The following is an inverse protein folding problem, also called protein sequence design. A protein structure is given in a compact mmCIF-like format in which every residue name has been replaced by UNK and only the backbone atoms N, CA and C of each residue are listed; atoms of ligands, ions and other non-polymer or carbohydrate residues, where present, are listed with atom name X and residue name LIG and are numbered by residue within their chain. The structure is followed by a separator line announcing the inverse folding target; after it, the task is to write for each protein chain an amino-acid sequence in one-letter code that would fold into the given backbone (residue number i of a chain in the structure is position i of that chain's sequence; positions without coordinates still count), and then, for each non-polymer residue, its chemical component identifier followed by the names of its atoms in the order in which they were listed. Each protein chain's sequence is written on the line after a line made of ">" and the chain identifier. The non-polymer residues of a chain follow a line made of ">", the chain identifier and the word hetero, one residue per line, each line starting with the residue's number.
data_IF_724015502840
#
_entry.id   IF_724015502840
#
_cell.length_a   1.000
_cell.length_b   1.000
_cell.length_c   1.000
_cell.angle_alpha   90.00
_cell.angle_beta   90.00
_cell.angle_gamma   90.00
#
_symmetry.space_group_name_H-M   'P 1'
#
loop_
_entity.id
_entity.type
_entity.pdbx_description
1 polymer ?
#
# COMPACT_ATOMS: atom_id res chain seq x y z
N UNK A 1 17.64 -32.94 -7.92
CA UNK A 1 18.38 -31.61 -8.38
C UNK A 1 17.98 -30.79 -9.12
N UNK A 2 16.65 -30.93 -10.37
CA UNK A 2 15.70 -30.13 -10.48
C UNK A 2 15.05 -28.81 -9.78
N UNK A 3 14.57 -29.56 -8.47
CA UNK A 3 14.31 -29.38 -6.90
C UNK A 3 14.97 -27.92 -6.53
N UNK A 4 15.98 -28.43 -6.38
CA UNK A 4 17.23 -27.41 -5.96
C UNK A 4 17.71 -26.25 -6.59
N UNK A 5 17.50 -26.92 -7.75
CA UNK A 5 18.37 -25.64 -8.84
C UNK A 5 17.47 -24.40 -9.00
N UNK A 6 16.00 -24.83 -9.10
CA UNK A 6 14.87 -24.21 -8.77
C UNK A 6 14.75 -23.24 -8.12
N UNK A 7 15.11 -23.73 -6.53
CA UNK A 7 15.57 -22.93 -5.25
C UNK A 7 16.67 -21.45 -5.54
N UNK A 8 17.42 -21.95 -6.03
CA UNK A 8 18.79 -21.06 -6.47
C UNK A 8 18.46 -19.83 -7.55
N UNK A 9 17.66 -19.56 -7.83
CA UNK A 9 16.52 -18.52 -8.93
C UNK A 9 15.41 -18.08 -8.64
N UNK A 10 15.06 -18.01 -7.07
CA UNK A 10 14.16 -17.70 -6.57
C UNK A 10 13.97 -16.13 -6.29
N UNK A 11 12.95 -14.84 -6.62
CA UNK A 11 13.78 -13.73 -5.96
C UNK A 11 13.39 -13.76 -4.63
N UNK A 12 14.16 -12.77 -3.63
CA UNK A 12 13.99 -13.02 -2.27
C UNK A 12 13.29 -11.45 -2.36
N UNK A 13 12.32 -11.89 -1.40
CA UNK A 13 11.32 -10.60 -0.93
C UNK A 13 11.06 -10.53 0.41
N UNK A 14 11.26 -8.89 0.73
CA UNK A 14 10.80 -8.16 1.98
C UNK A 14 9.48 -8.08 1.88
N UNK A 15 8.45 -8.14 2.38
CA UNK A 15 7.58 -8.33 2.59
C UNK A 15 7.04 -7.74 4.17
N UNK A 16 6.40 -5.90 4.13
CA UNK A 16 5.77 -5.59 5.43
C UNK A 16 5.26 -3.81 5.34
N UNK A 17 5.55 -3.27 6.25
CA UNK A 17 4.82 -1.87 6.32
C UNK A 17 5.23 -1.32 7.58
N UNK A 18 4.71 -0.39 8.12
CA UNK A 18 4.97 0.48 9.47
C UNK A 18 3.57 -0.02 9.65
N UNK A 19 3.74 -0.37 11.31
CA UNK A 19 2.29 -0.49 11.93
C UNK A 19 2.08 0.29 12.92
N UNK A 20 0.79 0.35 13.23
CA UNK A 20 0.68 1.29 14.97
C UNK A 20 -0.59 0.63 15.30
N UNK A 21 -0.69 0.64 16.69
CA UNK A 21 -1.49 0.21 17.29
C UNK A 21 -3.41 0.74 17.53
N UNK A 22 -3.45 1.89 17.08
CA UNK A 22 -4.48 2.53 16.13
C UNK A 22 -4.97 1.51 15.40
N UNK A 23 -4.72 0.56 14.25
CA UNK A 23 -4.92 -0.24 13.64
C UNK A 23 -4.83 -1.42 14.49
N UNK A 24 -5.31 -1.68 15.71
CA UNK A 24 -4.95 -2.94 16.16
C UNK A 24 -6.38 -3.77 16.08
N UNK A 25 -7.18 -3.11 15.34
CA UNK A 25 -8.77 -4.00 15.30
C UNK A 25 -8.59 -4.48 13.91
N UNK A 26 -7.77 -4.62 13.00
CA UNK A 26 -7.35 -5.92 11.71
C UNK A 26 -6.19 -6.28 12.01
N UNK A 27 -5.34 -6.26 12.97
CA UNK A 27 -4.21 -7.03 12.55
C UNK A 27 -3.95 -8.25 12.87
N UNK A 28 -4.97 -8.83 13.31
CA UNK A 28 -5.20 -10.83 13.22
C UNK A 28 -5.35 -10.91 11.19
N UNK A 29 -6.38 -9.98 11.27
CA UNK A 29 -6.52 -10.49 9.56
C UNK A 29 -5.34 -10.69 8.56
N UNK A 30 -4.69 -8.82 9.09
CA UNK A 30 -3.25 -8.78 8.15
C UNK A 30 -2.43 -9.70 8.62
N UNK A 31 -2.09 -9.99 9.99
CA UNK A 31 -1.04 -11.29 9.90
C UNK A 31 -1.41 -12.62 9.66
N UNK A 32 -2.84 -13.41 9.60
CA UNK A 32 -2.94 -14.58 8.91
C UNK A 32 -2.71 -14.07 7.53
N UNK A 33 -3.27 -12.82 6.48
CA UNK A 33 -2.54 -12.86 5.20
C UNK A 33 -1.44 -12.88 4.93
N UNK A 34 -0.37 -12.07 5.63
CA UNK A 34 1.25 -11.76 5.42
C UNK A 34 1.69 -13.32 5.42
N UNK A 35 1.10 -14.07 6.70
CA UNK A 35 1.79 -15.34 7.01
C UNK A 35 1.19 -16.69 5.57
N UNK A 36 0.30 -16.35 4.81
CA UNK A 36 -0.55 -17.40 4.15
C UNK A 36 -0.19 -16.89 2.72
N UNK A 37 1.00 -16.30 2.67
CA UNK A 37 1.25 -15.70 1.21
C UNK A 37 1.89 -17.31 0.61
N UNK A 38 1.19 -17.13 -0.86
CA UNK A 38 1.99 -18.72 -1.43
C UNK A 38 3.39 -18.95 -2.10
N UNK A 39 3.73 -17.44 -2.00
CA UNK A 39 5.50 -17.19 -2.61
C UNK A 39 6.33 -17.87 -1.03
N UNK A 40 7.05 -18.78 -1.71
CA UNK A 40 8.03 -19.52 -1.10
C UNK A 40 9.61 -18.82 -0.22
N UNK A 41 9.92 -17.56 -1.09
CA UNK A 41 10.82 -17.09 -0.74
C UNK A 41 10.72 -15.46 0.07
N UNK A 42 10.35 -15.39 1.16
CA UNK A 42 10.19 -14.32 1.24
C UNK A 42 10.43 -14.03 2.98
N UNK A 43 10.74 -12.71 3.35
CA UNK A 43 10.63 -12.50 5.04
C UNK A 43 9.94 -11.50 5.12
N UNK A 44 9.16 -11.65 6.35
CA UNK A 44 8.18 -10.51 7.17
C UNK A 44 9.20 -9.67 8.37
N UNK A 45 8.98 -8.46 7.93
CA UNK A 45 8.97 -7.52 9.10
C UNK A 45 8.07 -6.20 9.42
N UNK A 46 8.08 -6.06 10.55
CA UNK A 46 7.02 -4.64 10.73
C UNK A 46 7.75 -3.92 11.45
N UNK A 47 7.53 -2.91 11.40
CA UNK A 47 8.23 -1.43 12.17
C UNK A 47 7.26 -1.11 13.09
N UNK A 48 6.78 -1.31 14.20
CA UNK A 48 5.84 -0.76 15.38
C UNK A 48 6.21 0.59 15.65
N UNK A 49 6.01 1.42 15.03
CA UNK A 49 5.49 3.06 15.06
C UNK A 49 4.86 3.56 16.86
N UNK A 50 4.35 3.03 17.45
CA UNK A 50 3.41 3.07 18.81
C UNK A 50 4.10 3.93 19.42
N UNK A 51 3.74 4.35 20.56
CA UNK A 51 4.44 5.44 21.21
C UNK A 51 4.77 4.46 22.21
N UNK A 52 4.17 3.52 22.54
CA UNK A 52 4.54 2.40 24.27
C UNK A 52 5.10 1.05 23.50
N UNK A 53 5.17 0.13 24.22
CA UNK A 53 5.62 -1.24 23.72
C UNK A 53 4.69 -2.06 23.83
N UNK A 54 3.61 -1.77 24.38
CA UNK A 54 2.45 -2.53 24.46
C UNK A 54 2.02 -3.37 23.29
N UNK A 55 2.05 -2.62 21.77
CA UNK A 55 2.04 -3.18 20.48
C UNK A 55 2.61 -3.96 19.84
N UNK A 56 3.66 -3.65 20.38
CA UNK A 56 5.20 -4.26 19.68
C UNK A 56 5.40 -5.76 20.43
N UNK A 57 5.06 -5.63 21.70
CA UNK A 57 5.20 -7.39 22.58
C UNK A 57 3.55 -7.92 21.91
N UNK A 58 2.89 -7.12 21.55
CA UNK A 58 1.61 -8.29 20.96
C UNK A 58 2.06 -8.93 19.57
N UNK A 59 2.31 -7.99 19.05
CA UNK A 59 2.98 -8.17 17.67
C UNK A 59 3.77 -9.59 17.72
N UNK A 60 5.10 -9.95 18.60
CA UNK A 60 5.87 -10.76 19.11
C UNK A 60 5.41 -12.06 19.31
N UNK A 61 4.21 -11.87 20.59
CA UNK A 61 3.73 -12.49 20.80
C UNK A 61 2.48 -13.85 20.02
N UNK A 62 2.59 -12.89 19.13
CA UNK A 62 1.74 -13.35 18.04
C UNK A 62 2.77 -14.06 16.34
N UNK A 63 3.95 -14.12 16.65
CA UNK A 63 5.02 -14.45 16.13
C UNK A 63 5.46 -13.60 14.85
N UNK A 64 5.01 -12.24 14.87
CA UNK A 64 5.15 -11.60 13.86
C UNK A 64 6.97 -10.89 13.99
N UNK A 65 7.70 -11.27 13.08
CA UNK A 65 8.55 -10.79 12.97
C UNK A 65 8.67 -8.80 12.81
N UNK A 66 8.93 -8.45 13.98
CA UNK A 66 9.13 -6.83 14.58
C UNK A 66 10.04 -6.27 14.79
N UNK A 67 10.35 -4.89 14.40
CA UNK A 67 11.12 -4.39 15.03
C UNK A 67 10.33 -2.40 15.64
N UNK A 68 11.02 -2.31 16.71
CA UNK A 68 10.31 -1.15 17.56
C UNK A 68 11.06 -0.03 16.79
N UNK A 69 9.95 1.04 16.07
CA UNK A 69 10.41 2.02 15.63
C UNK A 69 10.65 3.50 16.49
N UNK A 70 10.62 4.68 16.02
CA UNK A 70 11.02 5.62 16.84
C UNK A 70 9.93 6.60 16.92
N UNK A 71 9.25 6.72 17.49
CA UNK A 71 8.21 7.34 17.80
C UNK A 71 8.00 8.67 17.63
N UNK A 72 7.40 9.76 16.99
CA UNK A 72 6.95 11.04 16.04
C UNK A 72 5.81 11.45 16.61
N UNK A 73 5.50 12.89 16.98
CA UNK A 73 3.78 13.21 16.94
C UNK A 73 3.35 12.96 15.86
N UNK A 74 3.90 13.21 14.74
CA UNK A 74 3.52 13.68 13.35
C UNK A 74 3.86 12.21 12.82
N UNK A 75 2.31 11.88 12.40
CA UNK A 75 1.78 10.73 11.88
C UNK A 75 2.94 10.54 10.06
N UNK A 76 3.06 11.41 9.69
CA UNK A 76 4.00 11.02 8.13
C UNK A 76 5.36 10.72 8.82
N UNK A 77 5.56 11.51 9.82
CA UNK A 77 7.42 11.34 9.57
C UNK A 77 7.14 9.55 10.38
N UNK A 78 6.17 8.96 11.23
CA UNK A 78 6.31 8.05 11.61
C UNK A 78 6.43 7.36 10.54
N UNK A 79 5.43 7.12 9.33
CA UNK A 79 5.22 6.27 8.46
C UNK A 79 5.96 6.70 7.11
N UNK A 80 7.33 7.38 7.39
CA UNK A 80 8.23 7.36 6.80
C UNK A 80 9.34 6.71 7.43
N UNK A 81 9.64 7.14 8.18
CA UNK A 81 10.82 6.30 8.88
C UNK A 81 10.75 4.78 9.08
N UNK A 82 9.53 4.12 9.46
CA UNK A 82 9.45 2.77 9.59
C UNK A 82 10.02 2.41 7.99
N UNK A 83 9.06 3.17 6.93
CA UNK A 83 9.65 3.09 5.72
C UNK A 83 10.86 2.68 4.75
N UNK A 84 11.27 3.74 5.67
CA UNK A 84 13.14 3.77 5.29
C UNK A 84 13.71 2.68 6.38
N UNK A 85 13.10 2.73 7.68
CA UNK A 85 13.81 1.16 7.84
C UNK A 85 13.68 0.35 7.21
N UNK A 86 12.47 -0.55 6.34
CA UNK A 86 12.26 -1.71 5.77
C UNK A 86 13.26 -1.38 4.30
N UNK A 87 13.23 -0.14 3.86
CA UNK A 87 13.99 0.49 2.83
C UNK A 87 15.58 0.09 2.62
N UNK A 88 16.09 0.31 4.14
CA UNK A 88 17.21 0.42 4.39
C UNK A 88 18.20 -1.33 4.49
N UNK A 89 16.84 -2.26 4.99
CA UNK A 89 16.74 -3.98 5.49
C UNK A 89 16.75 -4.15 4.22
N UNK A 90 16.11 -3.88 3.40
CA UNK A 90 15.95 -4.69 1.97
C UNK A 90 17.16 -4.40 1.12
N UNK A 91 17.67 -2.97 1.02
CA UNK A 91 19.39 -3.05 0.09
C UNK A 91 20.21 -3.74 1.10
N UNK A 92 20.17 -3.52 2.31
CA UNK A 92 21.76 -4.20 3.07
C UNK A 92 21.47 -5.57 2.86
N UNK A 93 20.44 -6.31 3.15
CA UNK A 93 20.23 -7.91 2.72
C UNK A 93 20.46 -8.53 1.86
N UNK A 94 20.20 -7.71 0.48
CA UNK A 94 20.18 -8.09 -0.45
C UNK A 94 18.65 -8.79 -1.33
N UNK A 95 17.75 -8.33 -0.52
CA UNK A 95 16.13 -8.48 -1.36
C UNK A 95 16.27 -7.78 -2.75
N UNK A 96 15.40 -8.77 -3.25
CA UNK A 96 15.52 -8.12 -4.82
C UNK A 96 14.78 -7.23 -5.02
N UNK A 97 13.18 -7.67 -4.40
CA UNK A 97 11.60 -6.68 -3.88
C UNK A 97 11.58 -6.56 -2.57
N UNK A 98 11.05 -5.15 -2.55
CA UNK A 98 10.13 -4.92 -1.09
C UNK A 98 8.75 -4.79 -1.69
N UNK A 99 7.87 -5.62 -0.68
CA UNK A 99 6.26 -5.37 -1.12
C UNK A 99 5.82 -4.82 0.20
N UNK A 100 5.34 -3.28 0.15
CA UNK A 100 4.93 -2.54 1.42
C UNK A 100 3.17 -3.19 1.32
N UNK A 101 2.94 -3.84 2.59
CA UNK A 101 1.41 -3.60 2.70
C UNK A 101 1.06 -3.00 3.72
N UNK A 102 0.60 -2.13 3.35
CA UNK A 102 -0.01 -1.23 4.83
C UNK A 102 -1.35 -2.24 5.82
N UNK A 103 -1.49 -2.26 7.12
CA UNK A 103 -1.73 -2.93 7.91
C UNK A 103 -3.32 -2.98 7.89
N UNK A 104 -3.90 -2.39 7.34
CA UNK A 104 -5.15 -2.25 7.00
C UNK A 104 -5.43 -2.91 5.46
N UNK A 105 -4.30 -3.07 4.93
CA UNK A 105 -4.93 -3.64 3.45
C UNK A 105 -4.72 -5.47 2.86
N UNK A 106 -4.99 -6.12 2.64
CA UNK A 106 -5.04 -7.40 3.37
C UNK A 106 -5.20 -8.34 1.61
N UNK A 107 -3.92 -8.56 0.99
CA UNK A 107 -3.14 -8.73 -0.38
C UNK A 107 -3.81 -10.31 -0.55
N UNK A 108 -4.14 -10.40 -2.04
CA UNK A 108 -4.15 -12.06 -2.21
C UNK A 108 -3.26 -12.49 -1.86
N UNK A 109 -3.32 -14.21 -1.69
CA UNK A 109 -2.22 -14.88 -1.43
C UNK A 109 -1.13 -15.29 -2.18
N UNK A 110 -1.55 -15.09 -3.82
CA UNK A 110 -0.25 -15.42 -4.68
C UNK A 110 -0.07 -13.77 -5.21
N UNK A 111 -0.30 -12.55 -4.76
CA UNK A 111 0.54 -11.21 -5.00
C UNK A 111 1.33 -11.32 -5.56
N UNK A 112 2.56 -11.91 -4.85
CA UNK A 112 4.33 -11.81 -5.12
C UNK A 112 4.30 -12.39 -6.59
N UNK A 113 3.98 -14.28 -6.74
CA UNK A 113 4.18 -14.57 -7.82
C UNK A 113 3.87 -13.90 -9.14
N UNK A 114 2.25 -12.54 -9.04
CA UNK A 114 1.27 -12.57 -10.11
C UNK A 114 2.05 -10.83 -10.66
N UNK A 115 3.28 -10.26 -9.26
CA UNK A 115 3.69 -8.86 -9.30
C UNK A 115 4.98 -9.91 -10.53
N UNK A 116 5.79 -10.34 -9.96
CA UNK A 116 6.87 -11.15 -10.52
C UNK A 116 6.36 -11.72 -12.23
N UNK A 117 5.48 -11.92 -12.29
CA UNK A 117 5.20 -12.39 -13.98
C UNK A 117 5.03 -11.45 -14.78
N UNK A 118 5.18 -10.05 -14.23
CA UNK A 118 4.99 -8.44 -14.91
C UNK A 118 6.32 -7.99 -15.14
N UNK A 119 7.07 -9.27 -14.80
CA UNK A 119 8.77 -8.50 -15.28
C UNK A 119 9.17 -7.17 -15.14
N UNK A 120 8.01 -6.02 -14.26
CA UNK A 120 8.29 -4.31 -14.05
C UNK A 120 9.03 -4.62 -12.79
N UNK A 121 9.19 -3.04 -12.27
CA UNK A 121 10.31 -2.59 -11.29
C UNK A 121 9.58 -2.30 -10.04
N UNK A 122 8.44 -1.84 -11.04
CA UNK A 122 7.25 -1.22 -9.22
C UNK A 122 5.76 -1.59 -10.39
N UNK A 123 5.05 -1.90 -9.25
CA UNK A 123 3.63 -2.85 -9.49
C UNK A 123 3.20 -2.41 -8.39
N UNK A 124 1.80 -1.94 -8.54
CA UNK A 124 0.69 -1.94 -7.30
C UNK A 124 -0.11 -2.86 -7.44
N UNK A 125 -1.07 -3.25 -6.56
CA UNK A 125 -2.12 -3.50 -6.38
C UNK A 125 -3.46 -3.09 -6.22
N UNK A 126 -4.61 -2.98 -6.42
CA UNK A 126 -5.98 -2.05 -6.06
C UNK A 126 -5.94 -2.32 -4.78
N UNK A 127 -6.83 -1.33 -3.95
CA UNK A 127 -7.05 -1.24 -2.89
C UNK A 127 -8.22 -0.03 -2.98
N UNK A 128 -9.52 0.29 -2.55
CA UNK A 128 -10.16 0.98 -2.51
C UNK A 128 -10.57 1.93 -1.14
N UNK A 129 -10.61 3.16 -1.51
CA UNK A 129 -11.24 4.14 -0.43
C UNK A 129 -12.13 4.42 -0.28
N UNK A 130 -13.10 5.27 0.87
CA UNK A 130 -14.26 6.02 0.50
C UNK A 130 -14.03 7.60 0.25
N UNK A 131 -14.72 7.82 -0.51
CA UNK A 131 -14.81 9.46 -0.79
C UNK A 131 -15.42 10.57 0.18
N UNK A 132 -14.83 10.88 0.76
CA UNK A 132 -15.80 12.32 1.82
C UNK A 132 -16.87 13.13 1.11
N UNK A 133 -17.51 13.15 1.01
CA UNK A 133 -18.11 14.55 0.67
C UNK A 133 -19.27 15.33 2.01
N UNK A 134 -18.14 16.73 1.48
CA UNK A 134 -19.07 17.77 2.57
C UNK A 134 -19.94 18.34 1.93
N UNK A 135 -21.00 17.84 2.48
CA UNK A 135 -22.56 18.49 2.16
C UNK A 135 -22.26 19.91 1.56
N UNK A 136 -23.17 19.85 0.27
CA UNK A 136 -22.87 20.92 -0.33
C UNK A 136 -24.46 21.86 -0.23
N UNK A 137 -25.15 22.02 0.34
CA UNK A 137 -26.87 22.15 0.39
C UNK A 137 -26.89 22.61 1.82
N UNK A 138 -27.30 23.81 1.86
CA UNK A 138 -27.72 25.03 3.03
C UNK A 138 -29.00 23.67 4.18
N UNK A 139 -28.61 23.01 5.13
CA UNK A 139 -29.89 22.45 5.75
C UNK A 139 -29.71 21.13 5.36
N UNK A 140 -28.76 20.31 5.31
CA UNK A 140 -28.25 19.04 5.53
C UNK A 140 -27.14 19.26 6.93
N UNK A 141 -27.70 18.16 8.09
CA UNK A 141 -27.26 18.04 8.93
C UNK A 141 -25.79 17.83 8.60
N UNK A 142 -24.85 18.36 9.87
CA UNK A 142 -23.25 17.87 9.57
C UNK A 142 -23.26 16.59 10.18
N UNK A 143 -22.95 15.19 8.82
CA UNK A 143 -23.28 13.32 9.33
C UNK A 143 -22.15 13.63 7.77
N UNK A 144 -20.99 12.88 7.62
CA UNK A 144 -20.24 12.97 7.09
C UNK A 144 -20.92 11.70 5.94
N UNK A 145 -20.92 12.35 5.77
CA UNK A 145 -21.60 11.15 4.07
C UNK A 145 -20.61 10.38 3.32
N UNK A 146 -20.01 9.29 3.78
CA UNK A 146 -19.35 8.19 2.44
C UNK A 146 -19.81 7.78 1.11
N UNK A 147 -19.35 8.53 0.54
CA UNK A 147 -19.55 8.15 -0.77
C UNK A 147 -19.05 7.06 -1.57
N UNK A 148 -19.21 7.04 -2.92
CA UNK A 148 -18.64 5.48 -3.41
C UNK A 148 -17.16 5.14 -3.21
N UNK A 149 -16.83 4.01 -3.30
CA UNK A 149 -15.93 3.94 -3.60
C UNK A 149 -14.90 3.64 -4.32
N UNK A 150 -13.45 4.46 -4.42
CA UNK A 150 -12.98 4.69 -5.31
C UNK A 150 -11.24 4.11 -5.45
N UNK A 151 -10.89 3.44 -6.20
CA UNK A 151 -9.36 2.89 -6.56
C UNK A 151 -8.44 3.66 -6.04
N UNK A 152 -7.10 3.93 -5.43
CA UNK A 152 -6.44 4.59 -4.55
C UNK A 152 -5.16 4.89 -5.83
N UNK A 153 -5.71 5.38 -7.29
CA UNK A 153 -4.59 4.82 -8.88
C UNK A 153 -5.07 6.40 -9.26
N UNK A 154 -4.05 6.99 -10.03
CA UNK A 154 -4.30 7.67 -10.96
C UNK A 154 -3.34 7.68 -11.84
N UNK A 155 -3.92 8.18 -13.38
CA UNK A 155 -3.56 8.01 -14.92
C UNK A 155 -3.28 9.36 -15.20
N UNK A 156 -2.64 9.15 -15.92
CA UNK A 156 -2.14 10.53 -16.73
C UNK A 156 -3.31 11.44 -17.55
N UNK A 157 -3.51 12.78 -17.74
CA UNK A 157 -4.59 12.69 -18.80
C UNK A 157 -3.67 13.39 -20.18
N UNK A 158 -4.50 13.87 -20.83
CA UNK A 158 -4.02 14.78 -22.12
C UNK A 158 -3.41 16.40 -21.89
N UNK A 159 -3.64 16.62 -20.48
CA UNK A 159 -3.12 18.02 -20.04
C UNK A 159 -2.22 17.46 -18.77
N UNK A 160 -1.35 18.74 -19.18
CA UNK A 160 0.03 18.53 -18.53
C UNK A 160 -0.54 18.45 -17.26
N UNK A 161 0.44 18.13 -16.20
CA UNK A 161 0.24 18.11 -14.76
C UNK A 161 -0.65 18.19 -14.39
N UNK A 162 -2.29 17.35 -14.90
CA UNK A 162 -3.14 16.89 -14.52
C UNK A 162 -3.19 15.10 -14.01
N UNK A 163 -3.83 14.98 -13.32
CA UNK A 163 -3.84 13.86 -12.96
C UNK A 163 -5.32 13.73 -12.95
N UNK A 164 -6.04 11.96 -13.37
CA UNK A 164 -7.36 11.82 -13.07
C UNK A 164 -7.29 10.11 -12.13
N UNK A 165 -7.72 10.20 -11.30
CA UNK A 165 -8.46 9.38 -10.51
C UNK A 165 -8.88 8.00 -11.59
N UNK A 166 -8.53 6.81 -11.57
CA UNK A 166 -8.93 6.05 -12.22
C UNK A 166 -10.18 5.18 -11.54
N UNK A 167 -11.60 5.13 -12.31
CA UNK A 167 -12.64 4.90 -12.25
C UNK A 167 -12.76 3.36 -12.24
N UNK A 168 -13.58 2.84 -11.25
CA UNK A 168 -14.40 1.16 -11.41
C UNK A 168 -14.50 0.64 -12.04
N UNK A 169 -14.94 1.06 -13.21
CA UNK A 169 -15.22 0.49 -15.26
C UNK A 169 -14.06 0.50 -15.91
N UNK A 170 -13.05 0.87 -15.56
CA UNK A 170 -11.40 0.94 -16.12
C UNK A 170 -10.72 -0.18 -15.58
N UNK A 171 -10.91 -0.76 -14.34
CA UNK A 171 -10.64 -2.40 -13.62
C UNK A 171 -10.59 -3.65 -14.78
N UNK A 172 -10.14 -3.21 -15.81
CA UNK A 172 -10.28 -4.57 -16.92
C UNK A 172 -9.66 -5.50 -16.60
N UNK A 173 -8.69 -5.77 -15.44
CA UNK A 173 -8.30 -7.28 -15.42
C UNK A 173 -6.47 -7.35 -15.99
N UNK A 174 -6.36 -5.85 -16.61
CA UNK A 174 -5.03 -6.00 -16.86
C UNK A 174 -3.64 -5.25 -16.65
N UNK A 175 -2.73 -5.66 -17.17
CA UNK A 175 -1.89 -4.84 -16.59
C UNK A 175 -1.72 -3.21 -17.23
N UNK A 176 -1.59 -1.99 -16.44
CA UNK A 176 -1.76 -0.86 -17.14
C UNK A 176 -0.80 0.64 -16.04
N UNK A 177 -0.22 0.93 -17.15
CA UNK A 177 0.86 2.01 -16.67
C UNK A 177 -0.16 3.00 -16.07
N UNK A 178 0.32 3.47 -14.71
CA UNK A 178 -0.52 4.81 -14.26
C UNK A 178 0.84 5.81 -14.00
N UNK A 179 0.24 6.76 -13.45
CA UNK A 179 1.18 8.07 -12.74
C UNK A 179 1.03 8.25 -11.19
N UNK A 180 0.11 7.63 -10.85
CA UNK A 180 0.31 7.49 -9.22
C UNK A 180 -0.91 6.55 -8.68
N UNK A 181 0.06 6.37 -7.43
CA UNK A 181 -0.98 4.98 -7.03
C UNK A 181 -0.36 5.45 -4.87
N UNK A 182 -1.36 5.12 -4.10
CA UNK A 182 -1.32 4.86 -3.01
C UNK A 182 -0.30 4.12 -2.51
N UNK A 183 0.57 4.19 -1.25
CA UNK A 183 1.52 3.06 -0.58
C UNK A 183 0.61 1.23 -0.44
N UNK A 184 -0.44 1.86 -0.14
CA UNK A 184 -0.68 0.37 0.79
C UNK A 184 -0.57 -0.94 0.29
N UNK A 185 -0.76 -1.45 -1.05
CA UNK A 185 -0.25 -2.61 -1.62
C UNK A 185 0.88 -2.13 -2.66
N UNK A 186 2.65 -1.98 -2.65
CA UNK A 186 3.31 -1.34 -3.44
C UNK A 186 4.32 -2.65 -3.69
N UNK A 187 5.05 -2.88 -4.57
CA UNK A 187 6.03 -3.92 -5.09
C UNK A 187 7.00 -3.44 -5.49
N UNK A 188 8.34 -3.60 -4.77
CA UNK A 188 9.27 -2.11 -5.55
C UNK A 188 10.76 -3.01 -6.04
N UNK A 189 11.24 -2.62 -6.90
CA UNK A 189 12.19 -3.25 -7.55
C UNK A 189 13.64 -2.71 -6.59
N UNK A 190 14.69 -3.39 -5.84
CA UNK A 190 15.57 -2.76 -5.04
C UNK A 190 16.24 -1.97 -6.30
N UNK A 191 16.48 -2.00 -7.09
CA UNK A 191 17.40 -0.78 -7.70
C UNK A 191 16.49 0.42 -7.92
N UNK A 192 15.19 0.54 -7.16
CA UNK A 192 14.43 1.34 -7.41
C UNK A 192 15.03 2.14 -5.79
N UNK A 193 14.66 1.33 -5.15
CA UNK A 193 14.83 1.88 -3.53
C UNK A 193 16.38 2.42 -3.26
N UNK A 194 17.31 2.05 -4.23
CA UNK A 194 18.32 2.59 -4.24
C UNK A 194 19.00 3.77 -4.52
N UNK A 195 17.29 4.00 -5.37
CA UNK A 195 17.55 5.86 -5.79
C UNK A 195 16.65 6.45 -5.28
N UNK A 196 15.33 5.88 -4.44
CA UNK A 196 14.70 6.54 -3.96
C UNK A 196 14.63 6.80 -2.43
N UNK A 197 14.33 7.24 -2.01
CA UNK A 197 14.05 7.47 0.06
C UNK A 197 12.51 8.03 0.01
N UNK A 198 12.04 7.58 0.87
CA UNK A 198 10.40 7.72 1.32
C UNK A 198 10.54 9.03 1.94
N UNK A 199 9.96 10.03 1.36
CA UNK A 199 10.11 11.70 1.98
C UNK A 199 8.77 11.73 1.93
N UNK A 200 8.39 13.40 2.38
CA UNK A 200 7.42 14.15 1.92
C UNK A 200 8.05 15.82 2.44
N UNK A 201 7.42 16.81 1.89
CA UNK A 201 7.47 18.11 2.73
C UNK A 201 6.36 18.82 2.75
N UNK A 202 5.75 20.07 3.45
CA UNK A 202 5.14 20.99 3.76
C UNK A 202 4.09 21.56 2.98
N UNK A 203 5.18 21.80 1.51
CA UNK A 203 5.01 23.30 1.16
C UNK A 203 3.27 23.16 0.50
N UNK A 204 3.13 21.49 0.28
CA UNK A 204 1.95 21.48 -0.72
C UNK A 204 0.89 21.23 0.63
N UNK A 205 1.25 21.13 2.06
CA UNK A 205 0.13 21.47 3.17
C UNK A 205 -1.15 22.73 2.85
N UNK A 206 -2.50 22.15 3.11
CA UNK A 206 -3.95 23.23 3.34
C UNK A 206 -4.09 23.24 4.10
N UNK A 207 -3.52 23.40 5.95
CA UNK A 207 -4.21 23.18 7.04
C UNK A 207 -5.77 24.29 7.00
N UNK A 208 -6.01 24.55 5.95
CA UNK A 208 -7.32 25.87 6.19
C UNK A 208 -8.76 24.36 5.80
N UNK A 209 -7.70 23.93 4.85
CA UNK A 209 -8.98 22.43 4.43
C UNK A 209 -8.46 20.89 4.47
N UNK A 210 -7.51 21.34 5.62
CA UNK A 210 -7.48 19.75 6.14
C UNK A 210 -6.42 18.89 5.49
N UNK A 211 -6.39 19.53 4.21
CA UNK A 211 -5.26 18.72 3.13
C UNK A 211 -4.14 18.59 3.14
N UNK A 212 -3.65 17.27 3.55
CA UNK A 212 -2.25 16.82 3.57
C UNK A 212 -1.63 16.02 2.72
N UNK A 213 -0.32 16.18 1.87
CA UNK A 213 0.28 14.98 1.22
C UNK A 213 1.25 14.62 2.07
N UNK A 214 0.86 13.31 1.79
CA UNK A 214 1.48 11.97 2.37
C UNK A 214 2.96 11.37 1.04
N UNK A 215 3.87 10.78 1.56
CA UNK A 215 4.93 9.97 1.09
C UNK A 215 4.72 9.46 -0.30
N UNK A 216 3.35 8.41 -0.44
CA UNK A 216 3.26 7.74 -1.43
C UNK A 216 3.09 8.80 -2.78
N UNK A 217 2.74 10.22 -2.45
CA UNK A 217 2.38 10.98 -3.66
C UNK A 217 4.22 11.54 -3.80
N UNK A 218 4.92 11.93 -3.54
CA UNK A 218 5.95 12.29 -3.29
C UNK A 218 6.56 10.78 -3.88
N UNK A 219 6.79 9.57 -3.53
CA UNK A 219 7.36 8.45 -4.33
C UNK A 219 7.27 8.23 -5.59
N UNK A 220 5.88 9.01 -6.18
CA UNK A 220 5.16 8.24 -7.44
C UNK A 220 5.73 9.75 -8.24
N UNK A 221 6.17 11.47 -7.44
CA UNK A 221 6.69 11.73 -8.09
C UNK A 221 8.71 11.96 -8.61
N UNK A 222 9.01 11.11 -7.67
CA UNK A 222 10.47 10.73 -7.83
C UNK A 222 10.68 10.04 -8.95
N UNK A 223 9.78 9.24 -8.94
CA UNK A 223 9.55 7.93 -9.96
C UNK A 223 9.49 8.56 -11.18
N UNK A 224 8.20 9.45 -11.68
CA UNK A 224 8.23 10.22 -12.61
C UNK A 224 9.54 10.97 -13.15
N UNK A 225 9.95 11.96 -11.98
CA UNK A 225 11.05 12.40 -12.29
C UNK A 225 12.21 11.71 -13.02
N UNK A 226 12.03 10.38 -12.34
CA UNK A 226 13.51 10.11 -12.78
C UNK A 226 13.01 8.50 -13.86
N UNK A 227 11.56 9.07 -14.97
CA UNK A 227 11.45 8.23 -15.83
C UNK A 227 11.26 7.16 -15.75
N UNK A 228 11.18 6.67 -14.06
CA UNK A 228 10.75 5.08 -14.28
C UNK A 228 9.43 5.03 -14.13
N UNK A 229 8.31 3.77 -14.74
CA UNK A 229 7.38 4.11 -15.01
C UNK A 229 6.65 3.27 -13.73
N UNK A 230 5.33 3.26 -13.40
CA UNK A 230 4.56 2.45 -11.90
C UNK A 230 3.59 1.91 -13.17
N UNK A 231 2.88 0.65 -12.90
CA UNK A 231 1.96 -0.48 -13.27
C UNK A 231 1.32 -0.49 -12.04
N UNK A 232 -0.25 -0.53 -12.76
CA UNK A 232 -1.23 -1.20 -11.80
C UNK A 232 -1.45 -2.79 -12.51
N UNK A 233 -1.52 -3.46 -10.95
CA UNK A 233 -2.17 -5.02 -11.35
C UNK A 233 -3.95 -5.10 -11.38
N UNK A 234 -4.58 -4.34 -12.42
CA UNK A 234 -6.34 -4.48 -12.21
C UNK A 234 -7.34 -5.43 -11.78
N UNK A 235 -6.21 -7.09 -11.79
CA UNK A 235 -6.81 -7.78 -11.50
C UNK A 235 -6.59 -8.10 -9.83
N UNK A 236 -5.82 -7.26 -9.66
CA UNK A 236 -5.17 -7.66 -7.77
C UNK A 236 -5.62 -7.18 -7.18
N UNK A 237 -7.13 -7.16 -6.45
CA UNK A 237 -7.71 -6.57 -5.68
C UNK A 237 -7.35 -6.94 -4.35
N UNK A 238 -6.61 -6.09 -3.43
CA UNK A 238 -6.60 -6.14 -1.92
C UNK A 238 -8.06 -5.53 -1.23
N UNK A 239 -8.34 -6.21 -0.72
CA UNK A 239 -8.92 -5.69 0.64
C UNK A 239 -8.38 -4.35 1.39
N UNK A 240 -9.31 -3.54 1.88
CA UNK A 240 -9.05 -2.43 2.54
C UNK A 240 -9.82 -2.40 4.00
N UNK A 241 -9.53 -2.55 5.08
CA UNK A 241 -9.76 -2.64 6.44
C UNK A 241 -10.15 -1.28 6.82
N UNK A 242 -11.24 -0.16 6.45
CA UNK A 242 -11.51 0.50 7.21
C UNK A 242 -12.41 0.31 8.12
N UNK A 243 -12.09 1.08 9.51
CA UNK A 243 -12.71 1.25 10.78
C UNK A 243 -14.10 1.73 10.67
N UNK A 244 -14.83 0.83 11.34
CA UNK A 244 -16.08 1.18 11.20
C UNK A 244 -16.39 1.09 10.17
N UNK A 245 -16.49 1.03 8.79
CA UNK A 245 -16.94 0.62 7.84
C UNK A 245 -17.07 -0.82 7.82
N UNK A 246 -18.13 -1.66 7.23
CA UNK A 246 -18.04 -3.01 7.02
C UNK A 246 -17.98 -3.25 5.81
N UNK A 247 -16.79 -2.82 5.24
CA UNK A 247 -16.07 -3.17 3.42
C UNK A 247 -15.79 -4.54 3.72
N UNK A 248 -16.45 -5.40 2.87
CA UNK A 248 -16.38 -6.91 2.50
C UNK A 248 -15.82 -6.84 0.71
N UNK A 249 -15.57 -7.97 0.58
CA UNK A 249 -15.10 -8.16 -0.89
C UNK A 249 -16.64 -7.90 -1.51
N UNK A 250 -17.59 -8.79 -0.74
CA UNK A 250 -19.32 -8.87 -1.29
C UNK A 250 -19.53 -7.50 -1.60
N UNK A 251 -18.93 -6.83 -0.75
CA UNK A 251 -19.86 -4.94 -1.48
C UNK A 251 -19.05 -4.63 -2.89
N UNK A 252 -17.88 -4.97 -2.65
CA UNK A 252 -17.23 -4.93 -4.60
C UNK A 252 -18.11 -5.90 -5.85
N UNK A 253 -18.13 -6.79 -5.58
CA UNK A 253 -18.61 -8.08 -6.27
C UNK A 253 -20.14 -8.01 -6.51
N UNK A 254 -20.95 -7.59 -5.53
CA UNK A 254 -22.59 -7.54 -5.97
C UNK A 254 -22.71 -6.21 -6.45
N UNK A 255 -21.86 -5.45 -6.41
CA UNK A 255 -22.40 -3.98 -7.32
C UNK A 255 -22.08 -4.60 -8.73
N UNK A 256 -20.99 -5.44 -9.70
CA UNK A 256 -20.63 -5.95 -10.51
C UNK A 256 -21.91 -6.80 -10.93
N UNK A 257 -22.69 -7.57 -10.37
CA UNK A 257 -23.65 -8.53 -10.70
C UNK A 257 -25.01 -7.58 -10.99
N UNK A 258 -25.29 -6.15 -10.19
CA UNK A 258 -26.29 -5.81 -10.54
C UNK A 258 -26.27 -4.89 -11.86
N UNK A 259 -25.11 -4.95 -12.68
CA UNK A 259 -24.86 -4.21 -13.78
C UNK A 259 -24.97 -4.68 -15.02
N UNK A 260 -25.62 -5.96 -14.96
CA UNK A 260 -25.99 -6.77 -16.09
C UNK A 260 -27.14 -6.63 -16.69
#
# INVERSE_FOLDING_TARGET
>A
MELEESKINMKKILVGSPVNEMYDYCIKEYADALTSLSYENYDILLVDNSKGDSFYKKLGSMNLPVIKGEYFEEPRDRMIHGRNLLREKAINEGYDFFLNVDQDVIPPKDIIERFLQHKKRVVTGIYFNYRKFTPRKLGEKEGERYGDLFPTIWKFTNKKDVLMQLRENELTGELVQIASCGSGCLFIHNSILKKIKFHYTKEHDNKEKNYFVFDDVYFCKDLMELKIPIYADTSMICKHLIKDKGWTWADYYSKQDNNV
#
